data_IF_109515092292
#
_entry.id   IF_109515092292
#
_cell.length_a   1.000
_cell.length_b   1.000
_cell.length_c   1.000
_cell.angle_alpha   90.00
_cell.angle_beta   90.00
_cell.angle_gamma   90.00
#
_symmetry.space_group_name_H-M   'P 1'
#
loop_
_entity.id
_entity.type
_entity.pdbx_description
1 polymer ?
#
# COMPACT_ATOMS: atom_id res chain seq x y z
N UNK A 1 33.36 -17.43 48.00
CA UNK A 1 32.01 -17.62 47.16
C UNK A 1 31.36 -16.39 46.81
N UNK A 2 31.20 -15.67 45.77
CA UNK A 2 30.57 -15.50 44.09
C UNK A 2 29.43 -15.47 44.73
N UNK A 3 28.88 -14.68 44.00
CA UNK A 3 29.27 -14.05 42.56
C UNK A 3 27.43 -13.55 42.32
N UNK A 4 26.40 -11.91 43.39
CA UNK A 4 25.72 -11.45 43.04
C UNK A 4 25.84 -9.96 42.81
N UNK A 5 26.30 -9.09 42.69
CA UNK A 5 26.74 -7.73 42.32
C UNK A 5 27.23 -7.38 40.93
N UNK A 6 27.23 -8.27 40.38
CA UNK A 6 27.58 -7.33 38.39
C UNK A 6 26.05 -8.15 37.73
N UNK A 7 25.13 -9.01 37.72
CA UNK A 7 23.82 -9.15 37.22
C UNK A 7 23.11 -7.98 37.26
N UNK A 8 22.87 -6.79 37.68
CA UNK A 8 21.97 -6.04 38.20
C UNK A 8 22.01 -5.26 36.62
N UNK A 9 22.75 -4.17 36.23
CA UNK A 9 22.94 -3.34 35.64
C UNK A 9 22.42 -4.00 34.36
N UNK A 10 23.12 -4.91 34.04
CA UNK A 10 23.03 -5.31 32.52
C UNK A 10 21.45 -5.58 32.13
N UNK A 11 20.73 -6.42 33.22
CA UNK A 11 19.10 -6.38 33.49
C UNK A 11 18.32 -5.18 33.14
N UNK A 12 18.77 -4.20 33.54
CA UNK A 12 17.98 -2.30 33.57
C UNK A 12 18.45 -1.85 32.29
N UNK A 13 19.37 -2.11 31.04
CA UNK A 13 19.71 -1.99 30.07
C UNK A 13 18.88 -2.40 28.40
N UNK A 14 18.93 -4.13 29.61
CA UNK A 14 18.07 -4.87 28.38
C UNK A 14 16.24 -4.13 28.24
N UNK A 15 15.98 -4.01 29.52
CA UNK A 15 14.54 -3.10 29.75
C UNK A 15 14.42 -1.77 29.27
N UNK A 16 15.33 -0.79 28.88
CA UNK A 16 15.43 0.60 27.93
C UNK A 16 15.33 0.73 26.84
N UNK A 17 16.16 -0.63 26.67
CA UNK A 17 16.25 -0.83 24.95
C UNK A 17 14.95 -1.26 23.96
N UNK A 18 13.96 -2.41 24.86
CA UNK A 18 13.00 -2.53 24.22
C UNK A 18 11.67 -1.69 24.40
N UNK A 19 11.47 -0.16 24.37
CA UNK A 19 10.94 0.68 24.41
C UNK A 19 10.94 1.46 23.23
N UNK A 20 12.17 1.12 22.84
CA UNK A 20 12.49 2.84 21.23
C UNK A 20 11.44 2.34 20.10
N UNK A 21 10.94 0.82 19.88
CA UNK A 21 10.61 0.76 18.73
C UNK A 21 9.24 1.02 18.52
N UNK A 22 8.22 1.79 19.29
CA UNK A 22 7.07 2.06 18.80
C UNK A 22 7.12 2.85 18.28
N UNK A 23 7.95 3.30 17.17
CA UNK A 23 6.96 3.65 15.62
C UNK A 23 5.48 3.25 15.36
N UNK A 24 4.35 3.98 16.32
CA UNK A 24 3.56 3.59 15.69
C UNK A 24 3.16 3.67 14.17
N UNK A 25 2.74 2.59 13.64
CA UNK A 25 2.22 2.46 11.98
C UNK A 25 1.20 3.37 11.74
N UNK A 26 1.93 4.72 10.91
CA UNK A 26 1.20 5.61 10.63
C UNK A 26 -0.12 5.12 9.51
N UNK A 27 -1.38 4.86 9.87
CA UNK A 27 -2.19 4.61 9.25
C UNK A 27 -2.48 5.71 7.98
N UNK A 28 -2.93 5.06 6.77
CA UNK A 28 -2.46 6.22 5.92
C UNK A 28 -3.99 6.56 5.53
N UNK A 29 -4.12 7.29 6.70
CA UNK A 29 -5.97 8.09 6.57
C UNK A 29 -6.39 9.17 5.73
N UNK A 30 -7.62 8.85 4.68
CA UNK A 30 -7.33 9.87 3.56
C UNK A 30 -9.54 10.55 4.49
N UNK A 31 -8.92 11.45 3.79
CA UNK A 31 -10.42 12.76 4.26
C UNK A 31 -10.98 13.69 2.98
N UNK A 32 -11.91 13.74 2.82
CA UNK A 32 -12.13 14.67 1.90
C UNK A 32 -12.51 16.40 3.20
N UNK A 33 -11.75 17.06 2.45
CA UNK A 33 -11.46 18.26 3.45
C UNK A 33 -12.67 19.22 2.77
N UNK A 34 -12.65 20.65 3.14
CA UNK A 34 -13.67 21.17 2.81
C UNK A 34 -13.30 22.05 1.29
N UNK A 35 -11.64 21.90 0.92
CA UNK A 35 -11.18 22.48 0.31
C UNK A 35 -10.26 21.54 -0.75
N UNK A 36 -10.11 20.11 -0.40
CA UNK A 36 -9.05 19.55 -1.10
C UNK A 36 -9.13 18.02 -0.63
N UNK A 37 -8.65 17.27 -1.05
CA UNK A 37 -8.77 15.72 -0.80
C UNK A 37 -7.57 15.99 0.38
N UNK A 38 -7.31 15.39 1.62
CA UNK A 38 -6.17 14.58 2.86
C UNK A 38 -5.75 13.57 2.60
N UNK A 39 -4.67 13.36 2.55
CA UNK A 39 -3.22 12.28 2.55
C UNK A 39 -3.09 12.47 3.73
N UNK A 40 -3.27 11.73 5.04
CA UNK A 40 -2.56 12.14 6.58
C UNK A 40 -3.05 13.27 7.29
N UNK A 41 -3.71 14.03 7.06
CA UNK A 41 -4.30 15.60 7.36
C UNK A 41 -3.06 16.42 6.67
N UNK A 42 -2.87 15.99 5.14
CA UNK A 42 -2.04 17.37 4.27
C UNK A 42 -3.07 16.98 2.76
N UNK A 43 -3.46 18.56 2.68
CA UNK A 43 -3.51 18.35 1.26
C UNK A 43 -2.87 17.84 -0.01
N UNK A 44 -3.79 17.05 -0.60
CA UNK A 44 -3.81 16.20 -1.59
C UNK A 44 -3.78 16.09 -3.02
N UNK A 45 -3.27 16.18 -4.23
CA UNK A 45 -3.73 16.40 -5.34
C UNK A 45 -3.45 14.86 -5.98
N UNK A 46 -5.18 14.42 -6.26
CA UNK A 46 -5.22 13.39 -7.15
C UNK A 46 -4.84 12.83 -8.56
N UNK A 47 -3.76 12.71 -9.33
CA UNK A 47 -3.43 12.69 -10.62
C UNK A 47 -3.38 11.39 -11.09
N UNK A 48 -4.70 11.05 -11.92
CA UNK A 48 -4.88 9.88 -12.16
C UNK A 48 -5.07 9.74 -13.49
N UNK A 49 -4.78 8.46 -14.22
CA UNK A 49 -4.87 7.79 -15.24
C UNK A 49 -5.78 6.90 -15.64
N UNK A 50 -6.20 6.73 -16.49
CA UNK A 50 -6.79 5.14 -16.52
C UNK A 50 -6.22 3.80 -17.50
N UNK A 51 -6.51 2.57 -16.57
CA UNK A 51 -5.62 1.94 -17.48
C UNK A 51 -7.07 0.18 -17.48
N UNK A 52 -7.44 -0.50 -18.23
CA UNK A 52 -8.12 -1.43 -18.77
C UNK A 52 -7.06 -2.40 -18.04
N UNK A 53 -6.97 -3.22 -17.37
CA UNK A 53 -6.07 -4.70 -17.07
C UNK A 53 -6.19 -5.58 -17.97
N UNK A 54 -7.68 -5.45 -18.18
CA UNK A 54 -8.27 -6.74 -19.39
C UNK A 54 -7.42 -6.68 -20.88
N UNK A 55 -7.09 -5.18 -20.93
CA UNK A 55 -6.89 -4.98 -22.32
C UNK A 55 -5.00 -5.61 -22.79
N UNK A 56 -4.97 -5.32 -21.64
CA UNK A 56 -2.97 -5.44 -21.71
C UNK A 56 -3.10 -6.92 -20.92
N UNK A 57 -1.78 -7.27 -21.72
CA UNK A 57 -0.89 -8.96 -21.38
C UNK A 57 -0.42 -8.65 -20.04
N UNK A 58 -0.73 -9.69 -19.30
CA UNK A 58 -0.84 -9.63 -17.57
C UNK A 58 0.74 -9.45 -17.73
N UNK A 59 2.09 -9.52 -18.65
CA UNK A 59 3.77 -9.19 -18.28
C UNK A 59 3.49 -7.68 -18.47
N UNK A 60 3.00 -7.30 -19.10
CA UNK A 60 2.45 -5.47 -19.46
C UNK A 60 2.16 -4.83 -18.09
N UNK A 61 1.94 -5.59 -17.35
CA UNK A 61 1.03 -3.84 -16.01
C UNK A 61 1.93 -3.76 -15.65
N UNK A 62 2.64 -4.13 -15.19
CA UNK A 62 4.10 -3.70 -14.17
C UNK A 62 4.86 -2.51 -15.19
N UNK A 63 5.09 -2.60 -16.41
CA UNK A 63 5.67 -1.35 -17.10
C UNK A 63 4.48 -0.49 -17.70
N UNK A 64 3.49 -0.71 -17.49
CA UNK A 64 2.31 0.63 -17.57
C UNK A 64 2.26 1.41 -16.50
N UNK A 65 2.35 0.62 -15.53
CA UNK A 65 1.80 1.20 -14.05
C UNK A 65 3.61 1.86 -13.65
N UNK A 66 4.58 1.80 -14.23
CA UNK A 66 6.19 2.49 -14.36
C UNK A 66 5.82 3.81 -15.11
N UNK A 67 5.11 3.36 -16.68
CA UNK A 67 5.31 4.71 -17.19
C UNK A 67 4.01 5.45 -16.62
N UNK A 68 3.35 4.80 -15.96
CA UNK A 68 1.85 6.54 -15.29
C UNK A 68 2.80 7.12 -14.28
N UNK A 69 3.46 6.39 -13.44
CA UNK A 69 4.55 6.74 -12.18
C UNK A 69 5.52 8.12 -12.85
N UNK A 70 6.16 7.52 -13.94
CA UNK A 70 7.10 8.36 -14.70
C UNK A 70 6.32 9.80 -15.22
N UNK A 71 5.11 9.42 -15.53
CA UNK A 71 4.85 10.59 -16.20
C UNK A 71 3.88 11.72 -14.94
N UNK A 72 4.56 11.64 -13.35
CA UNK A 72 3.68 12.65 -12.53
C UNK A 72 2.71 11.71 -12.08
N UNK A 73 1.79 10.96 -12.49
CA UNK A 73 0.62 10.34 -12.16
C UNK A 73 0.70 9.73 -10.52
N UNK A 74 0.17 9.69 -9.73
CA UNK A 74 -0.42 8.87 -8.00
C UNK A 74 -1.16 8.61 -8.36
N UNK A 75 -2.15 7.83 -8.96
CA UNK A 75 -3.02 7.30 -9.12
C UNK A 75 -3.24 6.63 -10.44
N UNK A 76 -4.19 5.41 -10.22
CA UNK A 76 -4.82 4.72 -11.72
C UNK A 76 -5.83 4.17 -11.03
N UNK A 77 -6.93 4.99 -12.18
CA UNK A 77 -8.14 4.17 -12.20
C UNK A 77 -7.81 2.98 -13.11
N UNK A 78 -8.73 2.17 -12.78
CA UNK A 78 -9.15 0.66 -13.17
C UNK A 78 -10.79 -0.03 -13.05
N UNK A 79 -11.41 -0.40 -14.49
CA UNK A 79 -12.38 -0.86 -14.18
C UNK A 79 -12.53 -2.54 -13.69
N UNK A 80 -13.31 -3.13 -13.20
CA UNK A 80 -13.24 -4.50 -13.06
C UNK A 80 -14.53 -5.01 -14.31
N UNK A 81 -14.26 -5.62 -15.25
CA UNK A 81 -15.17 -6.05 -16.22
C UNK A 81 -16.32 -7.34 -15.63
N UNK A 82 -17.19 -6.78 -15.45
CA UNK A 82 -18.04 -8.07 -14.69
C UNK A 82 -17.96 -9.19 -15.41
N UNK A 83 -18.81 -8.96 -17.20
CA UNK A 83 -18.85 -10.27 -17.65
C UNK A 83 -17.95 -11.31 -18.22
N UNK A 84 -16.31 -10.55 -17.43
CA UNK A 84 -15.21 -11.35 -17.34
C UNK A 84 -15.09 -12.40 -16.22
N UNK A 85 -15.96 -11.91 -15.43
CA UNK A 85 -15.82 -12.07 -14.13
C UNK A 85 -16.72 -13.45 -13.98
N UNK A 86 -18.20 -13.13 -14.69
CA UNK A 86 -19.41 -13.58 -14.10
C UNK A 86 -19.72 -13.95 -15.53
N UNK A 87 -19.20 -15.36 -16.34
CA UNK A 87 -20.09 -15.92 -17.56
C UNK A 87 -20.82 -16.33 -17.80
N UNK A 88 -21.36 -17.04 -16.38
CA UNK A 88 -22.88 -18.07 -16.36
C UNK A 88 -23.18 -17.06 -14.59
N UNK A 89 -24.44 -17.06 -14.94
CA UNK A 89 -24.73 -16.51 -13.44
C UNK A 89 -24.41 -17.60 -12.45
N UNK A 90 -23.65 -16.74 -11.12
CA UNK A 90 -23.22 -16.90 -9.99
C UNK A 90 -22.19 -17.86 -9.74
N UNK A 91 -21.30 -18.05 -11.04
CA UNK A 91 -20.10 -18.98 -11.37
C UNK A 91 -18.83 -17.39 -11.92
N UNK A 92 -18.21 -17.55 -10.36
CA UNK A 92 -17.21 -16.29 -10.97
C UNK A 92 -15.55 -16.85 -11.21
N UNK A 93 -14.77 -16.11 -11.57
CA UNK A 93 -13.63 -16.45 -12.21
C UNK A 93 -12.79 -15.05 -11.81
N UNK A 94 -11.68 -15.15 -10.63
CA UNK A 94 -10.63 -14.34 -10.34
C UNK A 94 -9.52 -14.17 -11.26
N UNK A 95 -8.86 -13.06 -11.47
CA UNK A 95 -7.50 -13.05 -11.82
C UNK A 95 -6.92 -13.23 -10.72
N UNK A 96 -5.91 -13.83 -10.95
CA UNK A 96 -5.27 -14.12 -9.68
C UNK A 96 -3.80 -13.28 -9.79
N UNK A 97 -3.40 -12.47 -8.76
CA UNK A 97 -2.66 -11.59 -8.22
C UNK A 97 -3.25 -10.15 -8.89
N UNK A 98 -3.95 -9.95 -8.98
CA UNK A 98 -4.85 -8.81 -9.86
C UNK A 98 -4.03 -8.01 -8.67
N UNK A 99 -4.73 -7.90 -7.71
CA UNK A 99 -4.53 -7.06 -6.54
C UNK A 99 -2.77 -7.21 -5.93
N UNK A 100 -2.12 -7.93 -6.29
CA UNK A 100 -0.68 -8.11 -5.99
C UNK A 100 -0.07 -7.37 -6.57
N UNK A 101 -0.29 -7.10 -8.64
CA UNK A 101 -0.08 -6.22 -9.02
C UNK A 101 -0.04 -4.73 -8.68
N UNK A 102 -1.44 -4.51 -8.70
CA UNK A 102 -1.88 -2.87 -8.81
C UNK A 102 -2.17 -2.39 -7.15
N UNK A 103 -1.53 -3.82 -5.86
CA UNK A 103 -1.07 -2.68 -4.71
C UNK A 103 -0.17 -2.01 -4.49
N UNK A 104 1.03 -2.06 -5.53
CA UNK A 104 2.38 -1.49 -5.32
C UNK A 104 2.15 -0.14 -5.72
N UNK A 105 1.31 0.25 -6.33
CA UNK A 105 0.43 2.10 -6.72
C UNK A 105 0.33 2.34 -5.44
N UNK A 106 1.07 2.21 -3.95
CA UNK A 106 1.38 3.12 -2.98
C UNK A 106 2.37 4.18 -3.91
N UNK A 107 1.80 4.74 -4.82
CA UNK A 107 2.38 6.13 -5.19
C UNK A 107 2.83 7.39 -4.44
N UNK A 108 2.80 7.24 -3.32
CA UNK A 108 3.19 8.04 -2.01
C UNK A 108 3.93 6.93 -0.94
N UNK A 109 4.87 7.02 -1.76
CA UNK A 109 6.63 6.41 -0.68
C UNK A 109 7.42 7.64 -1.09
#
# INVERSE_FOLDING_TARGET
>A
MRTHFLTKPLVLGLLISLSINSRAQKENTWAIGAESFELNGKPYVIRCGEMHFARIPKAGWKQRLQRAKAMGLNTVCAYLFWNMHEKQPDQFTWVKNFLKTFSPLRCCR
#
